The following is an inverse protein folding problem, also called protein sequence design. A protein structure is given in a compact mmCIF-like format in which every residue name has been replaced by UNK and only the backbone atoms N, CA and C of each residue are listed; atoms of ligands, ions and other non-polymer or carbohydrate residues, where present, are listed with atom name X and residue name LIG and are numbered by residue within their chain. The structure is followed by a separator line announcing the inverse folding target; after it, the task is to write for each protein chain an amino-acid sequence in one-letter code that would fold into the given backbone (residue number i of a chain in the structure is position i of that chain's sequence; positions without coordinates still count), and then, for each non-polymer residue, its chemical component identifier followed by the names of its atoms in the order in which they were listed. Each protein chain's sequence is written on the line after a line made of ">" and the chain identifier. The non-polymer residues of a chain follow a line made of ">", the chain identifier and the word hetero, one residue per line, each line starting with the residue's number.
data_IF_165326000234
#
_entry.id   IF_165326000234
#
_cell.length_a   1.000
_cell.length_b   1.000
_cell.length_c   1.000
_cell.angle_alpha   90.00
_cell.angle_beta   90.00
_cell.angle_gamma   90.00
#
_symmetry.space_group_name_H-M   'P 1'
#
loop_
_entity.id
_entity.type
_entity.pdbx_description
1 polymer ?
#
# COMPACT_ATOMS: atom_id res chain seq x y z
N UNK A 1 28.94 -18.39 9.16
CA UNK A 1 29.00 -17.98 7.85
C UNK A 1 27.38 -17.35 7.25
N UNK A 2 28.09 -15.98 7.39
CA UNK A 2 26.83 -14.91 7.15
C UNK A 2 27.07 -14.39 6.13
N UNK A 3 26.19 -14.63 4.73
CA UNK A 3 26.17 -14.22 3.35
C UNK A 3 25.83 -12.50 3.71
N UNK A 4 26.69 -11.82 2.93
CA UNK A 4 26.15 -10.62 2.95
C UNK A 4 25.48 -9.89 2.46
N UNK A 5 24.55 -9.00 2.58
CA UNK A 5 23.19 -8.96 2.27
C UNK A 5 23.56 -7.99 0.87
N UNK A 6 23.54 -7.72 -0.01
CA UNK A 6 23.92 -7.23 -1.08
C UNK A 6 22.57 -5.90 -0.95
N UNK A 7 23.35 -4.66 -0.62
CA UNK A 7 22.59 -3.55 -0.93
C UNK A 7 21.96 -3.47 -2.22
N UNK A 8 21.48 -4.52 -3.03
CA UNK A 8 20.89 -4.28 -4.46
C UNK A 8 19.06 -4.57 -4.27
N UNK A 9 18.76 -3.62 -5.08
CA UNK A 9 17.58 -3.36 -5.84
C UNK A 9 16.43 -5.11 -5.46
N UNK A 10 15.96 -5.19 -4.25
CA UNK A 10 15.42 -6.48 -3.82
C UNK A 10 14.29 -6.83 -5.02
N UNK A 11 14.18 -7.55 -6.20
CA UNK A 11 13.50 -8.27 -7.11
C UNK A 11 12.60 -8.71 -6.51
N UNK A 12 11.39 -9.19 -7.35
CA UNK A 12 10.36 -10.25 -6.98
C UNK A 12 10.99 -11.72 -7.10
N UNK A 13 11.64 -11.95 -8.27
CA UNK A 13 12.38 -13.15 -7.85
C UNK A 13 13.42 -13.46 -6.52
N UNK A 14 13.82 -11.93 -6.31
CA UNK A 14 14.75 -12.07 -5.27
C UNK A 14 13.81 -12.73 -3.56
N UNK A 15 12.47 -12.05 -3.80
CA UNK A 15 11.79 -12.23 -2.41
C UNK A 15 11.16 -13.69 -2.55
N UNK A 16 10.84 -14.01 -3.80
CA UNK A 16 10.46 -15.68 -4.20
C UNK A 16 11.40 -16.35 -3.01
N UNK A 17 12.60 -16.45 -4.06
CA UNK A 17 13.79 -16.91 -3.62
C UNK A 17 14.36 -16.84 -1.93
N UNK A 18 13.82 -16.35 -1.46
CA UNK A 18 14.09 -15.78 0.04
C UNK A 18 12.33 -16.69 1.00
N UNK A 19 11.58 -16.57 0.36
CA UNK A 19 10.32 -17.29 0.63
C UNK A 19 10.62 -18.67 0.50
N UNK A 20 11.12 -19.48 -0.61
CA UNK A 20 11.15 -20.32 -0.67
C UNK A 20 12.37 -21.17 0.32
N UNK A 21 13.86 -20.58 0.36
CA UNK A 21 14.42 -20.76 1.54
C UNK A 21 14.12 -20.79 2.71
N UNK A 22 13.34 -19.94 3.00
CA UNK A 22 12.84 -19.52 4.38
C UNK A 22 12.10 -20.89 5.11
N UNK A 23 10.62 -21.19 4.03
CA UNK A 23 9.88 -22.31 4.01
C UNK A 23 10.75 -23.65 4.07
N UNK A 24 11.85 -23.94 3.21
CA UNK A 24 12.42 -25.35 3.95
C UNK A 24 13.39 -25.37 4.68
N UNK A 25 13.89 -23.85 5.29
CA UNK A 25 14.62 -23.82 7.16
C UNK A 25 13.90 -24.41 8.02
N UNK A 26 12.60 -23.98 8.22
CA UNK A 26 11.27 -24.58 8.35
C UNK A 26 10.47 -26.08 8.52
N UNK A 27 10.90 -26.72 6.94
CA UNK A 27 10.50 -27.61 6.81
C UNK A 27 8.38 -27.57 6.25
N UNK A 28 8.57 -27.07 6.13
CA UNK A 28 7.14 -26.19 5.70
C UNK A 28 7.29 -26.28 4.14
N UNK A 29 5.87 -26.91 3.90
CA UNK A 29 5.00 -26.51 2.54
C UNK A 29 5.41 -25.04 2.17
N UNK A 30 5.71 -24.43 0.80
CA UNK A 30 5.88 -22.85 0.88
C UNK A 30 4.20 -21.91 1.09
N UNK A 31 3.38 -23.28 0.63
CA UNK A 31 1.84 -22.29 0.41
C UNK A 31 1.16 -21.86 1.63
N UNK A 32 1.86 -22.95 3.13
CA UNK A 32 1.26 -22.88 4.25
C UNK A 32 2.42 -21.97 4.99
N UNK A 33 3.45 -21.68 4.61
CA UNK A 33 4.49 -21.39 5.17
C UNK A 33 3.69 -19.47 4.38
N UNK A 34 3.25 -19.40 3.30
CA UNK A 34 3.17 -18.16 2.82
C UNK A 34 1.63 -17.57 3.50
N UNK A 35 0.60 -18.63 4.11
CA UNK A 35 -0.45 -18.22 4.97
C UNK A 35 -1.01 -16.95 5.55
N UNK A 36 0.28 -16.56 6.32
CA UNK A 36 -0.07 -15.25 6.64
C UNK A 36 -0.34 -14.38 6.03
N UNK A 37 0.92 -14.42 5.20
CA UNK A 37 0.73 -13.08 4.14
C UNK A 37 -0.55 -12.64 3.54
N UNK A 38 -0.98 -13.96 2.36
CA UNK A 38 -2.21 -14.18 1.34
C UNK A 38 -3.29 -14.69 2.02
N UNK A 39 -3.87 -15.13 3.16
CA UNK A 39 -4.81 -15.53 3.88
C UNK A 39 -5.23 -16.97 3.08
N UNK A 40 -6.62 -17.21 3.09
CA UNK A 40 -7.20 -17.88 2.37
C UNK A 40 -6.56 -17.59 0.84
N UNK A 41 -6.57 -17.01 -0.03
CA UNK A 41 -6.12 -16.40 -1.15
C UNK A 41 -4.74 -17.60 -2.02
N UNK A 42 -5.11 -17.98 -2.69
CA UNK A 42 -3.86 -19.79 -3.15
C UNK A 42 -2.67 -19.01 -3.21
N UNK A 43 -1.88 -19.31 -2.68
CA UNK A 43 -0.58 -18.73 -2.30
C UNK A 43 0.76 -18.96 -3.64
N UNK A 44 0.24 -20.09 -5.06
CA UNK A 44 0.89 -20.09 -5.61
C UNK A 44 0.65 -18.75 -6.77
N UNK A 45 -0.68 -18.28 -7.36
CA UNK A 45 -1.10 -16.72 -8.14
C UNK A 45 -0.11 -15.76 -7.52
N UNK A 46 -0.44 -15.80 -5.93
CA UNK A 46 0.43 -14.50 -5.41
C UNK A 46 2.12 -14.75 -5.71
N UNK A 47 2.68 -15.57 -5.90
CA UNK A 47 3.81 -16.36 -6.21
C UNK A 47 4.62 -16.12 -7.31
N UNK A 48 3.32 -16.03 -8.31
CA UNK A 48 3.49 -15.56 -9.57
C UNK A 48 3.75 -14.59 -10.24
N UNK A 49 2.87 -13.88 -9.14
CA UNK A 49 2.29 -12.29 -9.59
C UNK A 49 3.91 -11.57 -9.40
N UNK A 50 4.30 -12.38 -8.02
CA UNK A 50 5.02 -11.53 -6.91
C UNK A 50 6.64 -11.52 -7.90
N UNK A 51 6.93 -13.27 -8.50
CA UNK A 51 8.10 -13.33 -9.13
C UNK A 51 8.14 -12.56 -10.60
N UNK A 52 7.20 -11.92 -10.97
CA UNK A 52 7.39 -10.75 -12.35
C UNK A 52 7.59 -9.20 -11.97
N UNK A 53 7.23 -9.12 -10.77
CA UNK A 53 7.35 -7.42 -10.21
C UNK A 53 8.96 -7.48 -10.29
N UNK A 54 9.13 -6.51 -11.07
CA UNK A 54 10.66 -6.02 -11.33
C UNK A 54 10.79 -4.89 -9.84
N UNK A 55 10.06 -4.12 -9.69
CA UNK A 55 9.97 -3.22 -8.53
C UNK A 55 8.94 -3.66 -7.42
N UNK A 56 8.90 -4.62 -5.88
CA UNK A 56 7.71 -4.75 -5.49
C UNK A 56 8.28 -3.48 -4.31
N UNK A 57 6.66 -3.44 -4.27
CA UNK A 57 6.54 -2.30 -3.08
C UNK A 57 7.10 -2.44 -1.60
N UNK A 58 7.19 -1.56 -1.50
CA UNK A 58 7.99 -1.26 -0.23
C UNK A 58 7.54 -2.42 1.20
N UNK A 59 6.07 -2.12 1.57
CA UNK A 59 4.96 -2.78 2.40
C UNK A 59 5.37 -4.35 1.92
N UNK A 60 5.76 -4.43 0.64
CA UNK A 60 5.27 -5.96 0.80
C UNK A 60 7.08 -6.79 0.82
N UNK A 61 8.26 -6.13 0.26
CA UNK A 61 9.16 -6.65 1.21
C UNK A 61 9.11 -6.62 2.56
N UNK A 62 8.58 -5.70 3.29
CA UNK A 62 8.52 -5.54 4.52
C UNK A 62 7.84 -7.00 5.12
N UNK A 63 6.85 -6.92 4.68
CA UNK A 63 5.75 -7.75 5.26
C UNK A 63 6.38 -9.26 4.63
N UNK A 64 7.22 -9.76 3.41
CA UNK A 64 8.01 -10.88 3.21
C UNK A 64 9.21 -10.56 4.33
N UNK A 65 9.90 -9.75 4.68
CA UNK A 65 11.24 -9.67 5.43
C UNK A 65 10.62 -10.44 7.11
N UNK A 66 9.25 -9.57 7.19
CA UNK A 66 8.96 -9.92 8.86
C UNK A 66 8.68 -11.58 8.79
N UNK A 67 7.97 -12.31 8.14
CA UNK A 67 7.33 -13.33 7.42
C UNK A 67 8.98 -14.38 7.79
N UNK A 68 9.38 -14.10 6.62
CA UNK A 68 10.87 -14.93 6.30
C UNK A 68 11.92 -14.86 8.26
N UNK A 69 11.62 -13.98 8.73
CA UNK A 69 12.45 -13.43 10.23
C UNK A 69 11.29 -14.25 11.62
N UNK A 70 10.33 -14.22 11.00
CA UNK A 70 9.36 -14.57 12.33
C UNK A 70 8.71 -13.53 12.90
N UNK A 71 8.90 -12.40 12.57
CA UNK A 71 8.20 -11.35 13.43
C UNK A 71 6.96 -10.68 12.98
N UNK A 72 6.25 -10.82 13.62
CA UNK A 72 4.09 -10.33 13.90
C UNK A 72 4.31 -9.60 11.69
N UNK A 73 3.39 -10.04 11.15
CA UNK A 73 3.21 -9.29 10.21
C UNK A 73 2.14 -8.64 10.14
N UNK A 74 2.52 -7.41 9.76
CA UNK A 74 1.43 -6.35 10.20
C UNK A 74 0.22 -6.80 9.42
N UNK A 75 -0.87 -6.70 9.66
CA UNK A 75 -1.90 -7.17 9.17
C UNK A 75 -2.23 -6.26 7.83
N UNK A 76 -2.60 -6.63 6.77
CA UNK A 76 -2.98 -5.24 5.41
C UNK A 76 -3.80 -4.30 6.65
N UNK A 77 -3.78 -3.11 6.20
CA UNK A 77 -4.73 -2.33 6.35
C UNK A 77 -5.72 -2.27 5.99
N UNK A 78 -6.91 -2.91 6.55
CA UNK A 78 -8.21 -3.18 5.84
C UNK A 78 -8.49 -2.08 5.83
N UNK A 79 -8.87 -1.25 4.24
CA UNK A 79 -9.25 -0.11 4.33
C UNK A 79 -11.30 -0.02 4.93
N UNK A 80 -10.61 0.37 6.26
CA UNK A 80 -12.35 0.98 7.21
C UNK A 80 -12.94 1.75 6.04
N UNK A 81 -13.21 1.77 5.29
CA UNK A 81 -14.51 2.87 4.29
C UNK A 81 -15.28 3.27 5.32
N UNK A 82 -14.72 4.61 5.71
CA UNK A 82 -15.36 5.57 6.94
C UNK A 82 -16.56 5.20 6.38
N UNK A 83 -18.22 5.18 6.79
CA UNK A 83 -19.34 5.43 6.26
C UNK A 83 -19.08 6.71 6.65
N UNK A 84 -18.95 7.65 6.05
CA UNK A 84 -19.20 9.26 5.97
C UNK A 84 -20.58 9.52 6.56
N UNK A 85 -20.17 9.74 7.90
CA UNK A 85 -21.37 10.10 8.99
C UNK A 85 -21.82 11.35 7.73
N UNK A 86 -23.42 10.97 7.88
CA UNK A 86 -23.59 12.65 7.48
C UNK A 86 -23.62 13.46 8.60
N UNK A 87 -23.12 14.34 8.65
CA UNK A 87 -22.96 15.41 9.22
C UNK A 87 -24.17 16.44 9.24
N UNK A 88 -25.70 16.19 10.19
CA UNK A 88 -26.48 17.41 10.42
C UNK A 88 -25.38 17.56 11.42
N UNK A 89 -26.11 18.87 11.56
CA UNK A 89 -25.99 19.45 12.24
C UNK A 89 -25.45 20.52 13.54
N UNK A 90 -24.45 21.35 13.45
CA UNK A 90 -24.38 21.91 14.34
C UNK A 90 -23.51 23.60 14.20
N UNK A 91 -24.63 24.57 13.76
CA UNK A 91 -24.78 25.99 13.55
C UNK A 91 -23.61 26.53 14.59
N UNK A 92 -22.66 26.80 14.22
CA UNK A 92 -21.81 28.22 14.56
C UNK A 92 -21.50 29.31 13.86
N UNK A 93 -21.84 30.42 14.20
CA UNK A 93 -21.72 32.12 13.39
C UNK A 93 -20.63 32.19 14.07
N UNK A 94 -19.53 32.24 13.13
CA UNK A 94 -18.43 32.80 13.41
C UNK A 94 -17.67 33.85 11.81
N UNK A 95 -18.13 34.98 11.68
CA UNK A 95 -17.70 35.93 10.05
C UNK A 95 -16.06 35.36 9.92
N UNK A 96 -15.68 34.65 8.93
CA UNK A 96 -14.11 35.16 8.53
C UNK A 96 -14.21 34.62 6.94
N UNK A 97 -13.61 34.98 6.15
CA UNK A 97 -14.07 34.72 4.94
C UNK A 97 -13.22 34.12 4.38
N UNK A 98 -14.48 33.23 3.56
CA UNK A 98 -14.31 31.98 3.11
C UNK A 98 -13.18 32.04 2.19
N UNK A 99 -11.94 31.10 3.02
CA UNK A 99 -11.10 30.93 1.94
C UNK A 99 -11.73 29.71 1.03
N UNK A 100 -11.35 29.57 -0.14
CA UNK A 100 -11.83 28.41 -0.61
C UNK A 100 -11.77 27.19 -0.70
N UNK A 101 -13.09 26.53 -0.87
CA UNK A 101 -12.40 24.91 -0.24
C UNK A 101 -11.34 24.24 -1.05
N UNK A 102 -10.30 24.37 -0.01
CA UNK A 102 -9.36 23.73 -0.60
C UNK A 102 -9.10 22.08 -0.75
N UNK A 103 -9.28 21.77 -2.06
CA UNK A 103 -9.91 20.27 -2.15
C UNK A 103 -8.81 19.34 -1.85
N UNK A 104 -9.07 18.09 -1.18
CA UNK A 104 -8.30 17.35 -0.03
C UNK A 104 -8.34 16.30 -0.42
N UNK A 105 -9.01 15.99 -1.19
CA UNK A 105 -9.60 14.63 -1.73
C UNK A 105 -8.24 13.49 -2.60
N UNK A 106 -7.64 12.41 -1.72
CA UNK A 106 -6.44 11.98 -2.31
C UNK A 106 -6.82 11.66 -4.19
N UNK A 107 -5.59 11.96 -5.23
CA UNK A 107 -5.85 11.08 -6.48
C UNK A 107 -6.19 9.68 -6.47
N UNK A 108 -6.73 9.23 -6.52
CA UNK A 108 -7.61 7.98 -7.22
C UNK A 108 -6.21 7.17 -7.78
N UNK A 109 -5.51 7.33 -8.79
CA UNK A 109 -4.15 6.96 -9.02
C UNK A 109 -3.14 6.86 -8.78
N UNK A 110 -2.58 7.70 -7.88
CA UNK A 110 -1.44 7.84 -6.95
C UNK A 110 -1.74 8.13 -5.51
N UNK A 111 -2.59 8.67 -5.06
CA UNK A 111 -3.36 8.69 -3.22
C UNK A 111 -2.13 9.88 -2.91
N UNK A 112 -1.49 11.05 -4.71
CA UNK A 112 -0.79 12.12 -3.69
C UNK A 112 -2.48 12.94 -3.22
N UNK A 113 -2.16 14.13 -2.25
CA UNK A 113 -3.46 14.22 -1.75
C UNK A 113 -3.84 15.68 -2.80
N UNK A 114 -4.74 16.06 -2.71
CA UNK A 114 -5.28 17.41 -3.72
C UNK A 114 -4.72 18.70 -3.48
N UNK A 115 -4.44 18.94 -2.15
CA UNK A 115 -3.87 19.83 -1.83
C UNK A 115 -1.94 19.98 -2.56
N UNK A 116 -1.49 18.71 -2.92
CA UNK A 116 0.15 19.21 -3.41
C UNK A 116 0.15 18.93 -4.79
N UNK A 117 -1.76 18.40 -5.58
CA UNK A 117 -1.21 18.26 -6.70
C UNK A 117 -0.48 17.02 -7.04
N UNK A 118 -1.52 16.13 -8.06
CA UNK A 118 -0.37 15.74 -9.26
C UNK A 118 -1.26 15.62 -10.69
N UNK A 119 0.41 14.98 -11.11
CA UNK A 119 0.24 15.25 -12.79
C UNK A 119 -1.12 14.02 -13.17
N UNK A 120 -2.01 13.13 -12.82
CA UNK A 120 -2.98 12.49 -13.08
C UNK A 120 -4.55 13.59 -12.31
N UNK A 121 -4.46 14.58 -12.00
CA UNK A 121 -5.56 15.04 -11.63
C UNK A 121 -5.50 16.30 -12.72
N UNK A 122 -6.38 15.83 -13.41
CA UNK A 122 -6.93 17.30 -14.50
C UNK A 122 -6.68 18.39 -13.42
N UNK A 123 -5.50 19.66 -14.23
CA UNK A 123 -6.24 20.96 -14.05
C UNK A 123 -7.33 21.60 -13.52
N UNK A 124 -7.90 21.49 -12.48
CA UNK A 124 -9.33 22.50 -12.66
C UNK A 124 -9.63 23.52 -13.60
N UNK A 125 -10.71 23.67 -14.32
CA UNK A 125 -11.35 24.13 -15.49
C UNK A 125 -11.24 25.69 -14.73
N UNK A 126 -10.38 26.65 -15.00
CA UNK A 126 -10.23 27.89 -14.30
C UNK A 126 -11.88 28.62 -14.44
N UNK A 127 -12.68 28.39 -13.71
CA UNK A 127 -13.94 29.10 -13.68
C UNK A 127 -13.32 30.88 -14.21
N UNK A 128 -13.39 30.86 -15.18
CA UNK A 128 -13.12 32.79 -15.67
C UNK A 128 -14.67 33.27 -15.62
N UNK A 129 -15.36 33.35 -13.73
CA UNK A 129 -16.08 34.40 -14.10
C UNK A 129 -15.66 36.03 -14.57
N UNK A 130 -16.10 36.07 -15.75
CA UNK A 130 -15.99 37.02 -16.48
C UNK A 130 -17.10 37.60 -16.55
N UNK A 131 -17.75 39.03 -15.96
CA UNK A 131 -18.57 40.36 -16.06
C UNK A 131 -20.12 39.97 -15.54
#
# INVERSE_FOLDING_TARGET
>A
MSTPWIAGVTTGPDLVARIRAAAARRSLPVEEFLRPLVGNKGGVSWLKELGRAHYPLARTITRVSDLVEGRPITPARTYQRQPSAGSTDRAVPVDDPVSAPIDREPCFKCGVRGDIGCRHRPAAPANIHGL
#
